data_IF_936351032624
#
_entry.id   IF_936351032624
#
_cell.length_a   1.000
_cell.length_b   1.000
_cell.length_c   1.000
_cell.angle_alpha   90.00
_cell.angle_beta   90.00
_cell.angle_gamma   90.00
#
_symmetry.space_group_name_H-M   'P 1'
#
loop_
_entity.id
_entity.type
_entity.pdbx_description
1 polymer ?
#
# COMPACT_ATOMS: atom_id res chain seq x y z
N UNK A 1 42.48 -20.86 9.20
CA UNK A 1 42.24 -21.87 9.85
C UNK A 1 42.27 -22.08 11.62
N UNK A 2 41.33 -21.11 11.79
CA UNK A 2 40.64 -21.22 13.43
C UNK A 2 39.62 -22.28 13.67
N UNK A 3 40.02 -23.15 14.28
CA UNK A 3 38.94 -24.52 15.11
C UNK A 3 38.57 -23.84 15.92
N UNK A 4 37.26 -23.34 16.55
CA UNK A 4 36.53 -23.18 17.28
C UNK A 4 36.31 -24.26 17.93
N UNK A 5 36.96 -25.08 19.21
CA UNK A 5 37.00 -25.42 20.05
C UNK A 5 35.75 -25.26 21.01
N UNK A 6 34.73 -25.55 21.10
CA UNK A 6 34.38 -25.64 22.37
C UNK A 6 35.28 -26.11 23.52
N UNK A 7 35.55 -26.02 24.49
CA UNK A 7 36.42 -26.65 24.95
C UNK A 7 36.69 -27.98 25.41
N UNK A 8 37.61 -28.39 24.65
CA UNK A 8 37.47 -29.95 25.07
C UNK A 8 38.18 -30.12 26.20
N UNK A 9 37.84 -30.57 27.45
CA UNK A 9 38.38 -31.35 28.59
C UNK A 9 38.81 -32.65 27.97
N UNK A 10 39.77 -33.01 28.73
CA UNK A 10 41.14 -34.04 28.64
C UNK A 10 40.76 -34.56 28.28
N UNK A 11 41.34 -35.29 27.02
CA UNK A 11 41.25 -36.45 26.20
C UNK A 11 40.75 -38.21 27.24
N UNK A 12 39.80 -38.44 27.04
CA UNK A 12 39.26 -39.64 27.65
C UNK A 12 39.04 -40.52 26.74
N UNK A 13 39.64 -41.79 26.21
CA UNK A 13 39.26 -42.87 25.35
C UNK A 13 38.21 -43.39 25.42
N UNK A 14 37.61 -43.11 26.50
CA UNK A 14 36.49 -43.60 26.83
C UNK A 14 34.99 -43.22 26.68
N UNK A 15 35.62 -41.83 26.66
CA UNK A 15 34.46 -40.98 26.24
C UNK A 15 34.13 -40.47 24.64
N UNK A 16 33.19 -40.85 23.75
CA UNK A 16 33.32 -40.78 22.81
C UNK A 16 33.64 -39.17 22.16
N UNK A 17 34.55 -39.60 21.12
CA UNK A 17 34.86 -37.44 20.28
C UNK A 17 32.95 -37.16 19.65
N UNK A 18 33.12 -36.38 19.91
CA UNK A 18 31.99 -36.09 19.16
C UNK A 18 32.14 -34.70 18.31
N UNK A 19 31.88 -34.52 16.96
CA UNK A 19 32.45 -33.51 16.21
C UNK A 19 31.30 -33.61 14.91
N UNK A 20 31.48 -32.17 14.47
CA UNK A 20 30.20 -31.77 13.78
C UNK A 20 31.34 -30.89 12.65
N UNK A 21 31.06 -31.24 11.72
CA UNK A 21 31.81 -30.54 10.61
C UNK A 21 30.48 -30.37 9.20
N UNK A 22 30.60 -28.90 8.30
CA UNK A 22 30.27 -29.18 7.57
C UNK A 22 30.72 -28.88 6.29
N UNK A 23 30.13 -29.38 5.12
CA UNK A 23 31.40 -30.71 3.77
C UNK A 23 32.32 -29.02 3.18
N UNK A 24 31.79 -27.66 3.41
CA UNK A 24 32.72 -26.88 3.11
C UNK A 24 33.88 -26.59 4.03
N UNK A 25 34.08 -27.45 4.66
CA UNK A 25 35.40 -27.12 5.58
C UNK A 25 35.30 -26.03 6.60
N UNK A 26 33.81 -25.35 6.88
CA UNK A 26 33.76 -24.35 7.64
C UNK A 26 32.96 -25.10 9.08
N UNK A 27 33.70 -24.56 10.11
CA UNK A 27 33.04 -25.22 11.24
C UNK A 27 32.22 -23.64 11.62
N UNK A 28 30.69 -24.17 11.66
CA UNK A 28 30.11 -23.23 12.16
C UNK A 28 29.45 -23.93 13.17
N UNK A 29 29.22 -22.50 14.40
CA UNK A 29 28.11 -22.82 15.01
C UNK A 29 26.84 -22.32 14.50
N UNK A 30 26.86 -21.32 13.56
CA UNK A 30 26.06 -20.72 13.33
C UNK A 30 26.24 -20.77 11.12
N UNK A 31 24.67 -20.48 10.66
CA UNK A 31 24.90 -20.36 9.32
C UNK A 31 23.69 -19.81 8.95
N UNK A 32 23.93 -18.60 7.83
CA UNK A 32 22.75 -17.92 7.49
C UNK A 32 22.68 -18.64 5.62
N UNK A 33 21.03 -19.10 5.75
CA UNK A 33 20.67 -19.37 4.69
C UNK A 33 19.61 -18.30 3.85
N UNK A 34 19.62 -18.42 2.46
CA UNK A 34 18.33 -17.90 2.22
C UNK A 34 17.34 -18.24 2.14
N UNK A 35 16.18 -17.56 2.43
CA UNK A 35 14.61 -17.33 2.79
C UNK A 35 14.14 -18.35 1.84
N UNK A 36 14.50 -19.17 0.55
CA UNK A 36 13.95 -20.18 0.11
C UNK A 36 14.27 -21.62 0.37
N UNK A 37 13.45 -22.51 0.45
CA UNK A 37 13.27 -23.73 1.14
C UNK A 37 14.70 -24.32 0.66
N UNK A 38 15.59 -24.92 1.16
CA UNK A 38 16.49 -25.91 0.79
C UNK A 38 16.86 -26.48 1.70
N UNK A 39 18.01 -27.06 2.02
CA UNK A 39 19.01 -27.93 2.50
C UNK A 39 20.29 -28.02 2.77
N UNK A 40 21.04 -28.13 4.21
CA UNK A 40 22.50 -27.99 4.18
C UNK A 40 22.59 -29.82 4.78
N UNK A 41 24.45 -29.99 4.51
CA UNK A 41 24.80 -31.10 4.95
C UNK A 41 25.91 -30.66 6.01
N UNK A 42 25.49 -31.65 7.21
CA UNK A 42 26.76 -31.29 7.98
C UNK A 42 26.91 -32.98 8.22
N UNK A 43 28.31 -32.85 8.70
CA UNK A 43 29.16 -34.21 8.97
C UNK A 43 28.95 -34.18 10.32
N UNK A 44 28.89 -35.44 11.14
CA UNK A 44 28.63 -35.96 12.15
C UNK A 44 30.05 -36.78 12.48
N UNK A 45 31.39 -36.62 13.28
CA UNK A 45 32.54 -37.50 13.43
C UNK A 45 32.48 -37.72 14.88
N UNK A 46 32.09 -39.21 14.93
CA UNK A 46 31.61 -39.67 16.57
C UNK A 46 32.08 -41.00 16.22
N UNK A 47 32.85 -41.83 17.21
CA UNK A 47 32.88 -43.04 17.87
C UNK A 47 31.93 -44.01 18.74
N UNK A 48 30.99 -42.94 18.91
CA UNK A 48 29.51 -43.66 19.78
C UNK A 48 28.75 -43.52 19.20
N UNK A 49 27.20 -43.68 19.58
CA UNK A 49 25.94 -43.39 19.00
C UNK A 49 25.37 -41.97 19.42
N UNK A 50 24.93 -41.28 18.54
CA UNK A 50 24.55 -40.20 18.42
C UNK A 50 22.93 -39.90 18.12
N UNK A 51 22.48 -38.64 18.57
CA UNK A 51 21.08 -38.74 18.43
C UNK A 51 20.85 -36.77 17.71
N UNK A 52 20.29 -36.51 17.03
CA UNK A 52 19.63 -35.41 15.97
C UNK A 52 18.43 -34.86 15.98
N UNK A 53 18.28 -33.64 16.85
CA UNK A 53 16.63 -33.36 17.18
C UNK A 53 16.95 -31.54 16.78
N UNK A 54 15.89 -31.55 15.46
CA UNK A 54 15.45 -30.10 15.44
C UNK A 54 14.67 -29.41 16.26
N UNK A 55 15.44 -28.14 16.94
CA UNK A 55 14.41 -27.56 18.08
C UNK A 55 13.52 -26.46 17.51
N UNK A 56 12.85 -26.58 16.14
CA UNK A 56 12.03 -25.41 15.31
C UNK A 56 11.19 -26.49 14.10
N UNK A 57 10.03 -25.79 14.27
CA UNK A 57 9.32 -26.61 13.37
C UNK A 57 9.37 -26.63 11.83
N UNK A 58 10.00 -25.45 11.23
CA UNK A 58 10.80 -25.27 10.41
C UNK A 58 12.06 -25.78 9.45
N UNK A 59 12.21 -26.61 10.70
CA UNK A 59 13.53 -27.79 10.60
C UNK A 59 13.42 -28.92 10.70
N UNK A 60 13.88 -29.72 9.69
CA UNK A 60 13.81 -31.32 9.86
C UNK A 60 15.10 -31.49 9.76
N UNK A 61 15.45 -32.65 9.92
CA UNK A 61 16.89 -33.69 9.99
C UNK A 61 16.05 -35.07 8.97
N UNK A 62 17.30 -35.57 7.65
CA UNK A 62 16.91 -36.61 7.67
C UNK A 62 17.23 -37.96 8.10
N UNK A 63 17.53 -38.11 9.37
CA UNK A 63 17.67 -38.90 9.98
C UNK A 63 17.92 -38.26 11.85
N UNK A 64 17.39 -38.97 12.92
CA UNK A 64 17.27 -38.60 14.12
C UNK A 64 18.23 -39.02 14.83
N UNK A 65 19.32 -39.51 14.06
CA UNK A 65 20.70 -40.29 15.33
C UNK A 65 21.74 -41.10 14.40
N UNK A 66 22.84 -42.13 14.44
CA UNK A 66 23.57 -42.39 13.88
C UNK A 66 24.37 -42.97 14.53
N UNK A 67 25.46 -44.25 14.39
CA UNK A 67 26.73 -44.54 15.26
C UNK A 67 27.95 -44.04 13.88
N UNK A 68 29.23 -43.80 14.88
CA UNK A 68 30.51 -43.38 13.76
C UNK A 68 29.68 -41.71 13.12
N UNK A 69 31.28 -42.26 12.09
CA UNK A 69 31.16 -40.81 10.87
C UNK A 69 29.56 -41.09 10.47
N UNK A 70 29.07 -40.22 10.05
CA UNK A 70 27.48 -39.80 8.94
C UNK A 70 27.22 -38.52 8.62
N UNK A 71 27.02 -38.14 7.60
CA UNK A 71 25.95 -36.99 6.96
C UNK A 71 25.08 -36.92 7.15
N UNK A 72 24.04 -35.57 8.14
CA UNK A 72 23.06 -35.34 8.40
C UNK A 72 22.40 -34.33 7.30
N UNK A 73 21.36 -34.28 6.46
CA UNK A 73 21.16 -33.55 5.76
C UNK A 73 19.57 -32.93 6.82
N UNK A 74 19.94 -31.21 6.92
CA UNK A 74 19.01 -30.37 7.73
C UNK A 74 18.55 -29.64 6.82
N UNK A 75 16.90 -30.11 6.60
CA UNK A 75 16.02 -29.47 5.34
C UNK A 75 15.43 -28.18 6.52
N UNK A 76 15.48 -26.90 5.39
CA UNK A 76 14.63 -25.66 6.16
C UNK A 76 13.18 -25.37 4.86
N UNK A 77 12.33 -25.30 5.86
CA UNK A 77 11.34 -24.72 4.85
C UNK A 77 11.43 -23.28 4.07
N UNK A 78 10.72 -22.73 3.51
CA UNK A 78 10.79 -21.35 2.54
C UNK A 78 9.88 -20.33 3.85
N UNK A 79 11.05 -19.45 3.77
CA UNK A 79 10.53 -17.89 5.07
C UNK A 79 9.75 -16.76 4.28
N UNK A 80 8.78 -16.65 4.26
CA UNK A 80 7.94 -16.01 3.90
C UNK A 80 7.95 -14.31 4.56
N UNK A 81 8.21 -14.35 6.33
CA UNK A 81 7.92 -13.23 6.82
C UNK A 81 9.38 -12.77 7.83
N UNK A 82 9.56 -12.88 9.30
CA UNK A 82 10.73 -12.23 9.54
C UNK A 82 11.55 -13.16 9.19
N UNK A 83 13.30 -12.31 9.74
CA UNK A 83 14.57 -13.11 9.75
C UNK A 83 13.88 -13.99 11.07
N UNK A 84 14.27 -15.34 10.86
CA UNK A 84 14.14 -16.42 11.79
C UNK A 84 15.31 -16.96 12.50
N UNK A 85 15.44 -17.65 13.23
CA UNK A 85 16.93 -18.08 13.83
C UNK A 85 15.96 -19.24 14.79
N UNK A 86 16.52 -20.61 13.85
CA UNK A 86 16.27 -22.30 14.12
C UNK A 86 17.66 -23.25 15.03
N UNK A 87 17.19 -24.39 15.75
CA UNK A 87 18.19 -24.58 16.02
C UNK A 87 18.17 -26.18 15.83
N UNK A 88 19.03 -27.14 15.46
CA UNK A 88 19.63 -28.28 15.51
C UNK A 88 20.48 -29.09 16.49
N UNK A 89 20.19 -29.83 17.66
CA UNK A 89 20.71 -30.22 18.22
C UNK A 89 21.29 -31.47 18.33
N UNK A 90 23.04 -31.87 18.60
CA UNK A 90 23.55 -33.11 18.20
C UNK A 90 23.77 -33.51 19.63
N UNK A 91 23.86 -34.60 20.27
CA UNK A 91 23.89 -35.17 21.91
C UNK A 91 24.37 -36.91 21.69
N UNK A 92 25.21 -36.68 22.44
CA UNK A 92 25.90 -38.36 22.56
C UNK A 92 25.96 -38.27 24.03
N UNK A 93 25.99 -39.70 24.37
CA UNK A 93 26.73 -40.13 26.02
C UNK A 93 27.71 -39.66 26.21
N UNK A 94 27.66 -38.93 27.34
CA UNK A 94 29.16 -38.67 28.31
C UNK A 94 29.94 -37.02 27.27
N UNK A 95 29.30 -36.60 26.28
CA UNK A 95 29.39 -35.63 25.87
C UNK A 95 28.36 -34.15 25.60
N UNK A 96 29.40 -33.17 25.86
CA UNK A 96 28.20 -31.71 25.62
C UNK A 96 27.89 -31.65 24.39
N UNK A 97 26.33 -31.41 24.68
CA UNK A 97 25.44 -31.42 23.19
C UNK A 97 26.16 -29.99 22.46
N UNK A 98 26.07 -30.27 20.77
CA UNK A 98 26.47 -29.36 20.35
C UNK A 98 25.53 -28.77 19.03
N UNK A 99 25.46 -27.54 19.21
CA UNK A 99 24.03 -26.96 18.54
C UNK A 99 24.37 -25.98 17.13
N UNK A 100 24.31 -26.27 16.11
CA UNK A 100 23.35 -26.05 14.80
C UNK A 100 22.89 -24.56 14.77
N UNK A 101 23.16 -23.21 14.54
CA UNK A 101 21.96 -22.29 14.44
C UNK A 101 22.41 -21.87 13.15
N UNK A 102 21.12 -22.07 13.01
CA UNK A 102 20.59 -21.70 11.09
C UNK A 102 19.79 -20.50 10.97
N UNK A 103 19.86 -19.42 10.97
CA UNK A 103 19.37 -18.38 10.67
C UNK A 103 18.73 -18.14 8.87
N UNK A 104 17.99 -17.75 8.74
CA UNK A 104 17.24 -17.56 7.47
C UNK A 104 16.53 -16.15 7.11
N UNK A 105 17.19 -15.70 6.58
CA UNK A 105 16.44 -14.53 5.82
C UNK A 105 15.06 -14.23 5.81
N UNK A 106 14.87 -12.79 5.81
CA UNK A 106 13.10 -12.67 5.37
C UNK A 106 13.39 -12.35 3.99
N UNK A 107 11.93 -12.56 3.18
CA UNK A 107 11.48 -11.66 1.72
C UNK A 107 11.41 -10.23 2.37
N UNK A 108 11.96 -9.47 1.30
CA UNK A 108 11.82 -8.05 1.34
C UNK A 108 11.95 -7.73 -0.10
N UNK A 109 11.23 -6.35 -0.17
CA UNK A 109 11.14 -5.90 -1.19
C UNK A 109 11.45 -3.87 -0.31
N UNK A 110 11.50 -3.24 -1.53
CA UNK A 110 12.14 -1.82 -1.15
C UNK A 110 11.08 -0.68 -2.00
N UNK A 111 10.81 0.23 -1.62
CA UNK A 111 9.92 1.11 -2.36
C UNK A 111 11.14 2.34 -2.84
N UNK A 112 10.47 2.98 -3.87
CA UNK A 112 8.82 2.62 -4.24
C UNK A 112 9.10 1.29 -5.05
N UNK A 113 7.41 1.36 -5.01
CA UNK A 113 7.70 0.11 -5.75
C UNK A 113 7.84 0.06 -7.20
N UNK A 114 8.47 -0.68 -8.24
CA UNK A 114 8.05 -0.68 -9.95
C UNK A 114 6.86 -0.78 -10.80
N UNK A 115 6.77 -0.25 -11.91
CA UNK A 115 5.96 -0.12 -12.41
C UNK A 115 6.68 -0.69 -13.84
N UNK A 116 6.18 -1.78 -14.61
CA UNK A 116 6.81 -2.53 -15.73
C UNK A 116 7.91 -3.01 -15.70
N UNK A 117 8.42 -3.51 -14.24
CA UNK A 117 9.88 -3.33 -13.90
C UNK A 117 10.88 -2.22 -13.94
N UNK A 118 10.65 -1.42 -13.88
CA UNK A 118 10.95 -0.10 -13.49
C UNK A 118 10.85 1.10 -12.46
N UNK A 119 11.53 1.71 -12.05
CA UNK A 119 11.21 2.87 -10.74
C UNK A 119 10.89 3.86 -11.80
N UNK A 120 9.35 3.79 -11.56
CA UNK A 120 8.71 5.42 -12.06
C UNK A 120 7.57 6.39 -11.87
N UNK A 121 7.43 7.40 -12.02
CA UNK A 121 6.62 8.05 -11.57
C UNK A 121 5.29 7.63 -11.84
N UNK A 122 4.54 7.94 -10.59
CA UNK A 122 2.97 6.92 -10.32
C UNK A 122 2.47 8.13 -9.16
N UNK A 123 2.24 9.38 -10.03
CA UNK A 123 0.77 10.35 -8.87
C UNK A 123 -0.19 9.75 -8.46
N UNK A 124 -0.80 9.72 -7.39
CA UNK A 124 -2.20 9.87 -7.09
C UNK A 124 -2.33 8.13 -6.86
N UNK A 125 -1.65 7.42 -6.56
CA UNK A 125 -1.59 6.15 -6.92
C UNK A 125 -2.92 5.16 -6.31
N UNK A 126 -3.20 4.57 -7.00
CA UNK A 126 -5.07 3.72 -7.04
C UNK A 126 -4.59 2.33 -7.23
N UNK A 127 -4.34 1.12 -6.02
CA UNK A 127 -4.23 0.37 -6.52
C UNK A 127 -5.67 -0.33 -5.37
N UNK A 128 -6.56 -1.16 -5.75
CA UNK A 128 -7.21 -1.81 -4.75
C UNK A 128 -7.24 -3.82 -5.75
N UNK A 129 -7.18 -4.63 -4.05
CA UNK A 129 -7.56 -5.86 -4.49
C UNK A 129 -8.88 -6.20 -4.80
N UNK A 130 -9.11 -7.26 -6.04
CA UNK A 130 -10.43 -8.32 -5.50
C UNK A 130 -9.86 -9.27 -6.44
N UNK A 131 -10.37 -10.21 -5.39
CA UNK A 131 -10.01 -11.71 -5.96
C UNK A 131 -8.31 -12.10 -5.36
N UNK A 132 -8.13 -12.55 -6.09
CA UNK A 132 -6.68 -12.89 -5.84
C UNK A 132 -5.59 -11.67 -7.03
N UNK A 133 -5.90 -10.69 -7.40
CA UNK A 133 -5.37 -10.03 -8.23
C UNK A 133 -5.51 -8.32 -7.31
N UNK A 134 -4.39 -7.85 -7.33
CA UNK A 134 -4.14 -6.17 -7.65
C UNK A 134 -4.33 -5.25 -8.78
N UNK A 135 -5.52 -4.54 -8.58
CA UNK A 135 -5.34 -3.50 -9.90
C UNK A 135 -5.03 -2.52 -8.93
N UNK A 136 -4.18 -2.15 -10.61
CA UNK A 136 -3.92 -0.42 -10.24
C UNK A 136 -4.52 0.47 -11.53
N UNK A 137 -5.15 1.13 -11.00
CA UNK A 137 -5.51 2.57 -12.00
C UNK A 137 -4.78 3.60 -11.84
N UNK A 138 -4.52 4.37 -12.97
CA UNK A 138 -3.75 5.44 -13.10
C UNK A 138 -4.18 6.65 -14.11
N UNK A 139 -3.55 7.95 -14.04
CA UNK A 139 -3.58 8.59 -14.92
C UNK A 139 -2.44 8.16 -16.09
N UNK A 140 -2.77 8.80 -17.81
CA UNK A 140 -1.74 8.11 -18.32
C UNK A 140 -1.95 8.97 -19.75
N UNK A 141 -1.50 10.41 -19.72
CA UNK A 141 -1.59 11.47 -20.28
C UNK A 141 -3.31 12.03 -19.62
N UNK A 142 -3.70 12.03 -21.69
CA UNK A 142 -5.16 11.98 -20.86
C UNK A 142 -5.98 11.12 -21.11
N UNK A 143 -5.51 10.25 -20.34
CA UNK A 143 -6.28 8.46 -20.25
C UNK A 143 -6.16 7.84 -19.44
N UNK A 144 -7.01 6.74 -18.77
CA UNK A 144 -6.91 6.17 -17.80
C UNK A 144 -6.54 4.84 -18.73
N UNK A 145 -5.42 4.51 -17.20
CA UNK A 145 -4.80 3.26 -17.47
C UNK A 145 -4.82 2.09 -16.12
N UNK A 146 -4.83 0.77 -16.87
CA UNK A 146 -5.43 -0.60 -15.87
C UNK A 146 -4.39 -1.17 -16.11
N UNK A 147 -3.94 -1.76 -14.94
CA UNK A 147 -3.29 -3.15 -15.15
C UNK A 147 -3.82 -3.97 -13.90
N UNK A 148 -3.29 -5.16 -13.92
CA UNK A 148 -3.61 -6.36 -12.78
C UNK A 148 -2.63 -7.12 -12.28
N UNK A 149 -1.97 -7.10 -11.34
CA UNK A 149 -0.71 -7.84 -10.89
C UNK A 149 -1.50 -8.83 -9.40
N UNK A 150 -0.63 -10.05 -9.28
CA UNK A 150 -1.04 -11.22 -8.24
C UNK A 150 -0.15 -10.78 -7.30
N UNK A 151 1.12 -9.45 -7.30
CA UNK A 151 1.52 -8.74 -5.99
C UNK A 151 1.37 -7.53 -5.50
N UNK A 152 1.00 -6.88 -4.57
CA UNK A 152 1.19 -5.79 -4.08
C UNK A 152 2.62 -4.94 -4.61
N UNK A 153 3.24 -5.27 -4.37
CA UNK A 153 4.87 -4.59 -4.30
C UNK A 153 6.07 -4.68 -5.93
N UNK A 154 4.49 -5.08 -6.55
CA UNK A 154 4.93 -4.96 -8.40
C UNK A 154 3.58 -4.79 -9.18
N UNK A 155 3.78 -3.42 -10.04
CA UNK A 155 2.93 -2.81 -10.60
C UNK A 155 3.28 -3.46 -12.27
N UNK A 156 2.00 -4.26 -12.58
CA UNK A 156 2.14 -4.67 -14.36
C UNK A 156 2.77 -3.42 -14.99
N UNK A 157 2.83 -3.55 -16.50
CA UNK A 157 2.86 -3.09 -17.27
C UNK A 157 1.04 -2.22 -17.70
N UNK A 158 0.83 -1.26 -17.16
CA UNK A 158 -0.30 -0.71 -17.37
C UNK A 158 -0.66 -0.45 -19.12
N UNK A 159 -2.25 -0.92 -19.54
CA UNK A 159 -2.38 -0.16 -20.90
C UNK A 159 -3.76 0.31 -20.57
N UNK A 160 -3.84 1.43 -21.77
CA UNK A 160 -4.44 2.37 -21.41
C UNK A 160 -6.32 1.60 -21.96
N UNK A 161 -7.02 2.17 -21.33
CA UNK A 161 -8.07 1.62 -21.44
C UNK A 161 -9.08 2.38 -21.48
N UNK A 162 -9.16 4.23 -21.90
CA UNK A 162 -10.00 4.73 -22.66
C UNK A 162 -9.33 6.29 -22.35
N UNK A 163 -9.33 7.31 -23.33
CA UNK A 163 -9.50 8.46 -23.31
C UNK A 163 -9.95 9.42 -23.44
N UNK A 164 -9.76 10.67 -22.97
CA UNK A 164 -10.83 11.74 -22.67
C UNK A 164 -11.07 12.53 -24.58
N UNK A 165 -12.40 12.85 -24.78
CA UNK A 165 -12.71 12.77 -25.53
C UNK A 165 -11.91 13.89 -26.46
N UNK A 166 -11.65 13.90 -28.07
CA UNK A 166 -11.15 14.68 -28.52
C UNK A 166 -11.92 16.22 -29.00
N UNK A 167 -11.49 17.03 -28.75
CA UNK A 167 -12.25 18.85 -29.16
C UNK A 167 -13.03 18.16 -30.26
N UNK A 168 -14.35 18.40 -29.97
CA UNK A 168 -15.39 18.16 -30.91
C UNK A 168 -16.12 19.51 -30.94
N UNK A 169 -17.35 19.85 -31.90
CA UNK A 169 -18.48 20.63 -32.26
C UNK A 169 -19.12 20.81 -30.91
N UNK A 170 -18.81 19.78 -29.96
CA UNK A 170 -20.20 19.95 -28.89
C UNK A 170 -19.43 21.01 -27.76
N UNK A 171 -17.90 21.00 -28.08
CA UNK A 171 -16.35 20.61 -26.70
C UNK A 171 -17.01 20.34 -25.46
N UNK A 172 -17.29 19.24 -25.37
CA UNK A 172 -17.30 18.75 -23.83
C UNK A 172 -16.35 19.01 -22.91
N UNK A 173 -17.14 18.80 -21.41
CA UNK A 173 -16.56 19.42 -20.45
C UNK A 173 -15.39 18.62 -19.76
N UNK A 174 -14.58 17.33 -20.25
CA UNK A 174 -13.21 16.84 -20.20
C UNK A 174 -12.40 16.44 -20.62
N UNK A 175 -12.04 17.27 -21.53
CA UNK A 175 -10.93 17.41 -22.79
C UNK A 175 -9.35 17.68 -22.21
N UNK A 176 -9.47 17.83 -21.06
CA UNK A 176 -7.72 17.96 -20.78
C UNK A 176 -7.48 17.87 -19.31
N UNK A 177 -6.28 17.42 -19.01
CA UNK A 177 -6.21 17.33 -17.44
C UNK A 177 -6.43 16.17 -16.52
N UNK A 178 -6.90 14.62 -17.54
CA UNK A 178 -7.41 13.64 -16.25
C UNK A 178 -6.71 13.86 -14.94
N UNK A 179 -6.75 13.48 -14.49
CA UNK A 179 -6.87 13.36 -12.59
C UNK A 179 -6.89 12.30 -12.18
N UNK A 180 -6.25 11.21 -10.93
CA UNK A 180 -6.83 10.89 -9.99
C UNK A 180 -7.67 10.08 -10.04
N UNK A 181 -7.82 9.33 -10.74
CA UNK A 181 -8.59 8.24 -11.53
C UNK A 181 -8.73 6.60 -10.17
N UNK A 182 -10.20 6.70 -9.72
CA UNK A 182 -10.24 5.43 -8.57
C UNK A 182 -10.91 4.53 -9.30
N UNK A 183 -10.16 3.68 -8.78
CA UNK A 183 -11.20 2.04 -9.50
C UNK A 183 -12.15 1.27 -8.69
N UNK A 184 -13.53 0.84 -8.49
CA UNK A 184 -14.02 0.56 -7.54
C UNK A 184 -15.22 -0.73 -8.19
N UNK A 185 -14.84 -2.09 -7.70
CA UNK A 185 -15.87 -2.88 -7.90
C UNK A 185 -16.85 -2.72 -7.41
N UNK A 186 -18.41 -2.85 -8.27
CA UNK A 186 -19.86 -2.80 -7.50
C UNK A 186 -20.70 -3.22 -8.26
N UNK A 187 -20.76 -4.62 -7.09
CA UNK A 187 -22.37 -5.49 -8.06
C UNK A 187 -21.29 -6.45 -9.14
N UNK A 188 -21.99 -5.64 -10.62
CA UNK A 188 -20.99 -6.62 -11.82
C UNK A 188 -20.87 -6.16 -12.95
N UNK A 189 -20.33 -4.84 -12.20
CA UNK A 189 -19.55 -3.73 -13.11
C UNK A 189 -18.50 -2.87 -12.51
N UNK A 190 -17.29 -2.35 -13.09
CA UNK A 190 -16.48 -1.90 -12.46
C UNK A 190 -16.93 -0.25 -12.81
N UNK A 191 -16.14 0.38 -12.22
CA UNK A 191 -16.33 2.01 -12.10
C UNK A 191 -15.11 2.67 -11.76
N UNK A 192 -14.80 3.77 -12.56
CA UNK A 192 -13.56 4.67 -12.66
C UNK A 192 -13.83 6.07 -12.35
N UNK A 193 -13.91 6.68 -11.25
CA UNK A 193 -14.53 7.83 -10.79
C UNK A 193 -13.04 8.43 -11.13
N UNK A 194 -12.93 10.11 -12.39
CA UNK A 194 -11.87 11.01 -12.52
C UNK A 194 -12.17 12.13 -12.83
N UNK A 195 -11.33 13.23 -12.16
CA UNK A 195 -11.42 14.51 -13.34
C UNK A 195 -10.54 14.98 -13.51
N UNK A 196 -11.88 16.06 -14.78
CA UNK A 196 -10.82 16.43 -16.00
C UNK A 196 -11.49 17.93 -16.10
N UNK A 197 -10.68 18.44 -16.66
CA UNK A 197 -11.23 20.26 -17.28
C UNK A 197 -10.87 20.62 -18.59
N UNK A 198 -11.13 21.80 -18.97
CA UNK A 198 -11.10 22.57 -20.27
C UNK A 198 -9.87 23.45 -20.27
N UNK A 199 -8.50 23.59 -19.28
CA UNK A 199 -7.25 23.99 -19.29
C UNK A 199 -6.96 24.12 -20.93
N UNK A 200 -6.79 25.39 -21.47
CA UNK A 200 -5.99 25.17 -22.83
C UNK A 200 -7.27 25.28 -24.30
N UNK A 201 -8.73 25.26 -23.00
CA UNK A 201 -9.52 25.57 -24.72
C UNK A 201 -10.18 26.91 -24.16
N UNK A 202 -10.50 27.79 -24.93
CA UNK A 202 -11.54 29.17 -24.79
C UNK A 202 -10.89 30.49 -23.98
N UNK A 203 -9.53 30.05 -24.06
CA UNK A 203 -8.69 31.23 -23.31
C UNK A 203 -8.68 30.91 -21.54
N UNK A 204 -9.07 29.59 -21.40
CA UNK A 204 -8.94 28.81 -19.73
C UNK A 204 -7.46 28.41 -19.94
N UNK A 205 -6.56 29.28 -18.98
CA UNK A 205 -5.33 28.99 -18.48
C UNK A 205 -5.13 28.22 -17.09
N UNK A 206 -6.10 28.37 -16.36
CA UNK A 206 -6.12 27.71 -14.54
C UNK A 206 -7.00 26.08 -15.01
N UNK A 207 -7.02 25.35 -13.41
CA UNK A 207 -7.72 24.55 -13.26
C UNK A 207 -8.85 24.20 -12.70
N UNK A 208 -10.01 26.19 -12.94
CA UNK A 208 -10.94 26.42 -12.18
C UNK A 208 -11.50 25.03 -12.84
N UNK A 209 -12.23 24.80 -13.91
CA UNK A 209 -12.96 23.66 -14.49
C UNK A 209 -13.14 22.66 -14.69
N UNK A 210 -12.23 22.06 -13.65
CA UNK A 210 -12.29 20.70 -13.23
C UNK A 210 -13.40 20.38 -12.36
N UNK A 211 -14.17 19.09 -13.10
CA UNK A 211 -14.90 18.28 -12.64
C UNK A 211 -14.90 16.62 -12.58
N UNK A 212 -15.73 15.97 -11.69
CA UNK A 212 -15.35 14.77 -11.55
C UNK A 212 -16.66 14.31 -12.47
N UNK A 213 -16.20 12.84 -13.08
CA UNK A 213 -16.86 12.18 -14.21
C UNK A 213 -16.55 11.01 -13.41
N UNK A 214 -17.89 9.68 -14.30
CA UNK A 214 -17.57 7.83 -14.32
C UNK A 214 -18.07 7.69 -15.14
N UNK A 215 -16.68 6.82 -15.39
CA UNK A 215 -17.08 5.39 -16.24
C UNK A 215 -17.42 4.40 -15.81
N UNK A 216 -18.04 3.38 -16.56
CA UNK A 216 -18.62 2.67 -16.14
C UNK A 216 -17.96 1.06 -17.30
N UNK A 217 -17.58 -0.17 -16.85
CA UNK A 217 -17.33 -1.29 -17.36
C UNK A 217 -18.42 -1.79 -18.36
N UNK A 218 -18.45 -2.16 -19.52
CA UNK A 218 -19.41 -2.67 -20.52
C UNK A 218 -19.83 -4.05 -20.01
N UNK A 219 -18.45 -5.01 -19.22
CA UNK A 219 -18.43 -6.27 -18.63
C UNK A 219 -17.85 -6.04 -17.15
N UNK A 220 -17.84 -7.58 -16.59
CA UNK A 220 -17.53 -7.68 -15.18
C UNK A 220 -15.95 -7.65 -15.53
N UNK A 221 -15.14 -6.74 -16.09
CA UNK A 221 -13.67 -6.61 -16.84
C UNK A 221 -13.37 -5.37 -16.50
N UNK A 222 -12.20 -5.26 -15.46
CA UNK A 222 -11.58 -3.98 -15.57
C UNK A 222 -10.61 -3.70 -16.61
N UNK A 223 -10.14 -4.84 -17.72
CA UNK A 223 -8.88 -4.93 -18.42
C UNK A 223 -9.80 -4.56 -19.73
N UNK A 224 -11.46 -4.63 -19.75
CA UNK A 224 -12.08 -4.77 -21.18
C UNK A 224 -12.29 -2.74 -21.69
N UNK A 225 -13.90 -3.05 -22.04
CA UNK A 225 -14.08 -1.80 -22.55
C UNK A 225 -15.17 -0.71 -21.69
N UNK A 226 -14.76 0.68 -21.89
CA UNK A 226 -15.55 1.37 -20.89
C UNK A 226 -16.38 1.99 -21.78
N UNK A 227 -18.01 2.55 -20.67
CA UNK A 227 -18.35 3.99 -21.56
C UNK A 227 -18.17 5.05 -20.48
N UNK A 228 -18.44 6.19 -21.09
CA UNK A 228 -18.27 7.05 -19.73
C UNK A 228 -19.76 7.78 -20.21
N UNK A 229 -20.18 8.01 -18.76
CA UNK A 229 -21.44 7.96 -18.05
C UNK A 229 -21.71 9.26 -17.64
N UNK A 230 -20.52 9.78 -18.10
CA UNK A 230 -20.48 11.89 -18.10
C UNK A 230 -19.68 12.20 -16.30
N UNK A 231 -21.14 13.75 -16.29
CA UNK A 231 -20.38 14.65 -15.09
C UNK A 231 -21.32 13.97 -14.32
N UNK A 232 -20.81 13.75 -12.75
CA UNK A 232 -21.17 13.80 -11.63
C UNK A 232 -22.15 15.20 -11.00
N UNK A 233 -22.70 15.59 -10.41
CA UNK A 233 -23.70 16.51 -9.88
C UNK A 233 -22.68 17.01 -8.65
N UNK A 234 -21.91 18.05 -8.49
CA UNK A 234 -21.24 18.05 -7.24
C UNK A 234 -21.99 19.85 -6.67
N UNK A 235 -22.98 20.27 -7.18
CA UNK A 235 -23.48 21.56 -7.05
C UNK A 235 -24.01 21.34 -5.77
N UNK A 236 -24.52 22.78 -5.10
CA UNK A 236 -25.27 23.33 -3.72
C UNK A 236 -27.01 22.70 -3.71
N UNK A 237 -27.71 22.73 -5.02
CA UNK A 237 -28.82 23.05 -4.73
C UNK A 237 -29.37 21.78 -5.63
N UNK A 238 -29.38 20.82 -5.43
CA UNK A 238 -29.58 19.80 -5.63
C UNK A 238 -31.88 19.53 -6.18
N UNK A 239 -31.69 19.54 -7.67
CA UNK A 239 -33.38 18.55 -7.51
C UNK A 239 -33.09 17.35 -8.30
N UNK A 240 -34.05 16.69 -7.64
CA UNK A 240 -34.37 15.22 -8.39
C UNK A 240 -34.41 15.41 -10.16
N UNK A 241 -33.68 14.55 -10.79
CA UNK A 241 -33.93 14.45 -12.08
C UNK A 241 -32.78 15.71 -12.56
N UNK A 242 -32.17 16.54 -11.90
CA UNK A 242 -31.16 17.16 -12.34
C UNK A 242 -30.34 17.10 -13.11
N UNK A 243 -29.67 17.72 -14.31
CA UNK A 243 -28.41 17.45 -14.85
C UNK A 243 -27.13 17.97 -15.21
N UNK A 244 -25.89 17.42 -14.51
CA UNK A 244 -24.74 17.99 -14.10
C UNK A 244 -24.15 18.63 -15.99
N UNK A 245 -23.98 20.04 -15.29
CA UNK A 245 -23.49 20.76 -16.63
C UNK A 245 -22.42 21.63 -15.36
N UNK A 246 -21.79 22.53 -16.21
CA UNK A 246 -20.62 23.21 -16.00
C UNK A 246 -21.12 23.97 -15.04
N UNK A 247 -22.19 24.44 -15.50
CA UNK A 247 -22.54 25.68 -15.03
C UNK A 247 -23.72 25.52 -13.56
N UNK A 248 -23.90 24.19 -12.95
CA UNK A 248 -24.85 24.13 -11.63
C UNK A 248 -23.78 23.17 -11.30
N UNK A 249 -22.45 22.85 -11.37
CA UNK A 249 -21.67 21.43 -10.61
C UNK A 249 -20.51 22.64 -10.38
N UNK A 250 -19.64 22.57 -9.21
CA UNK A 250 -19.02 23.02 -8.47
C UNK A 250 -17.32 22.58 -9.17
N UNK A 251 -16.34 23.01 -8.78
CA UNK A 251 -15.13 22.35 -8.68
C UNK A 251 -14.65 21.20 -7.81
N UNK A 252 -14.55 19.93 -8.43
CA UNK A 252 -14.60 18.64 -7.87
C UNK A 252 -13.36 17.57 -8.49
N UNK A 253 -12.58 17.33 -7.41
CA UNK A 253 -11.31 16.34 -7.93
C UNK A 253 -11.25 15.54 -6.81
N UNK A 254 -10.80 13.96 -7.31
CA UNK A 254 -10.41 13.11 -6.10
C UNK A 254 -11.55 12.31 -5.92
N UNK A 255 -12.72 12.45 -6.47
CA UNK A 255 -13.97 11.26 -5.94
C UNK A 255 -13.59 10.17 -5.65
N UNK A 256 -13.86 10.02 -4.43
CA UNK A 256 -13.78 8.36 -3.87
C UNK A 256 -15.51 8.07 -3.54
N UNK A 257 -15.78 6.80 -3.16
CA UNK A 257 -17.22 6.21 -2.81
C UNK A 257 -16.79 5.43 -1.72
N UNK A 258 -18.14 4.92 -0.63
CA UNK A 258 -17.87 4.08 -0.01
C UNK A 258 -19.94 4.10 0.33
N UNK A 259 -19.86 2.50 0.31
CA UNK A 259 -21.92 2.24 0.98
C UNK A 259 -21.43 1.75 2.54
N UNK A 260 -22.82 2.84 3.64
CA UNK A 260 -22.94 2.75 4.86
C UNK A 260 -24.60 2.26 5.17
N UNK A 261 -24.69 1.05 5.78
CA UNK A 261 -26.27 0.65 5.92
C UNK A 261 -27.41 0.78 4.29
N UNK A 262 -26.54 0.57 3.23
CA UNK A 262 -27.31 0.66 1.91
C UNK A 262 -27.52 1.58 1.50
N UNK A 263 -26.68 2.50 1.71
CA UNK A 263 -26.51 4.35 1.20
C UNK A 263 -25.56 4.46 0.97
N UNK A 264 -25.26 4.86 -0.77
CA UNK A 264 -23.96 4.68 -0.97
C UNK A 264 -23.85 6.55 -1.25
N UNK A 265 -22.14 6.76 -0.60
CA UNK A 265 -21.71 8.25 -0.65
C UNK A 265 -21.07 8.59 -1.50
N UNK A 266 -21.02 9.22 -2.20
CA UNK A 266 -19.50 9.98 -2.90
C UNK A 266 -18.79 11.23 -2.00
N UNK A 267 -17.50 11.29 -1.90
CA UNK A 267 -16.35 12.40 -0.91
C UNK A 267 -15.71 12.70 -1.95
N UNK A 268 -15.20 13.98 -2.20
CA UNK A 268 -14.74 14.84 -3.11
C UNK A 268 -13.41 15.75 -2.65
N UNK A 269 -12.75 16.51 -3.12
CA UNK A 269 -11.86 17.58 -2.86
C UNK A 269 -12.38 18.48 -3.67
N UNK A 270 -13.26 19.79 -3.12
CA UNK A 270 -14.04 20.46 -3.37
C UNK A 270 -13.52 22.07 -3.35
N UNK A 271 -13.48 22.93 -3.88
CA UNK A 271 -13.53 23.94 -4.46
C UNK A 271 -14.48 25.36 -3.13
N UNK A 272 -14.37 26.13 -2.37
CA UNK A 272 -15.01 27.30 -1.88
C UNK A 272 -14.94 28.74 -2.92
N UNK A 273 -15.06 29.49 -2.72
CA UNK A 273 -15.47 30.92 -2.96
C UNK A 273 -13.80 31.54 -2.98
N UNK A 274 -13.15 31.45 -2.13
CA UNK A 274 -11.67 31.80 -1.84
C UNK A 274 -10.62 30.68 -1.85
N UNK A 275 -10.93 29.45 -3.03
CA UNK A 275 -9.77 28.83 -3.41
C UNK A 275 -9.71 28.22 -2.26
N UNK A 276 -10.28 27.58 -1.40
CA UNK A 276 -10.07 26.69 -0.29
C UNK A 276 -10.79 25.58 -0.62
N UNK A 277 -9.66 24.71 -1.11
CA UNK A 277 -10.41 22.99 -0.64
C UNK A 277 -10.47 22.28 -0.12
N UNK A 278 -11.84 22.24 0.08
CA UNK A 278 -12.61 20.90 1.49
C UNK A 278 -13.40 19.61 1.15
N UNK A 279 -12.62 18.88 2.24
CA UNK A 279 -13.67 17.60 1.94
C UNK A 279 -15.04 17.88 2.10
N UNK A 280 -16.13 17.12 0.80
CA UNK A 280 -17.07 17.61 0.91
C UNK A 280 -17.94 15.81 0.57
N UNK A 281 -19.14 15.57 0.76
CA UNK A 281 -19.82 14.51 0.74
C UNK A 281 -21.40 14.96 -0.21
N UNK A 282 -22.11 13.73 -0.40
CA UNK A 282 -23.56 13.75 -0.98
C UNK A 282 -23.48 12.16 -1.16
N UNK A 283 -24.85 12.32 -1.23
CA UNK A 283 -25.90 10.80 -1.18
C UNK A 283 -25.44 10.24 -2.99
N UNK A 284 -25.61 9.22 -2.73
CA UNK A 284 -26.12 8.57 -4.58
C UNK A 284 -26.95 7.56 -4.56
N UNK A 285 -27.44 7.41 -5.61
CA UNK A 285 -28.94 6.61 -5.70
C UNK A 285 -28.11 5.57 -6.76
N UNK A 286 -27.14 5.76 -7.14
CA UNK A 286 -26.46 4.70 -7.92
C UNK A 286 -24.93 4.73 -8.16
N UNK A 287 -24.21 4.45 -8.52
CA UNK A 287 -22.40 4.66 -9.40
C UNK A 287 -22.35 5.63 -9.93
N UNK A 288 -23.50 6.39 -10.52
CA UNK A 288 -23.62 7.22 -11.64
C UNK A 288 -23.80 8.51 -11.38
N UNK A 289 -24.80 8.10 -10.12
CA UNK A 289 -25.71 9.39 -9.96
C UNK A 289 -26.12 9.64 -8.67
N UNK A 290 -25.48 11.14 -8.38
CA UNK A 290 -25.25 11.99 -7.02
C UNK A 290 -27.18 12.29 -7.03
N UNK A 291 -27.48 12.29 -5.62
CA UNK A 291 -28.81 12.02 -5.54
C UNK A 291 -29.61 13.06 -3.97
N UNK A 292 -28.44 13.91 -3.72
CA UNK A 292 -28.59 15.06 -3.31
C UNK A 292 -27.40 16.10 -3.11
N UNK A 293 -27.94 17.44 -2.25
CA UNK A 293 -26.78 17.97 -2.11
C UNK A 293 -25.81 18.18 -1.27
N UNK A 294 -24.50 18.94 -1.78
CA UNK A 294 -23.25 18.47 -0.99
C UNK A 294 -23.55 19.21 0.00
N UNK A 295 -21.70 18.28 0.92
CA UNK A 295 -22.32 18.69 2.73
C UNK A 295 -20.71 19.03 2.55
N UNK A 296 -20.32 20.09 3.40
CA UNK A 296 -18.85 20.15 3.70
C UNK A 296 -18.58 19.62 4.63
N UNK A 297 -17.41 18.46 4.71
CA UNK A 297 -17.01 17.44 6.42
C UNK A 297 -16.13 18.59 6.58
N UNK A 298 -14.93 19.17 5.79
CA UNK A 298 -13.59 19.79 6.87
C UNK A 298 -13.57 20.93 5.80
N UNK A 299 -12.61 22.10 6.49
CA UNK A 299 -11.96 22.68 5.55
C UNK A 299 -10.75 22.87 6.57
N UNK A 300 -9.70 22.94 5.86
CA UNK A 300 -8.49 23.36 6.36
C UNK A 300 -7.96 24.50 7.25
N UNK A 301 -8.31 24.37 8.48
CA UNK A 301 -7.94 25.27 9.88
C UNK A 301 -6.88 24.90 10.56
N UNK A 302 -6.32 23.37 10.26
CA UNK A 302 -5.22 23.34 11.85
C UNK A 302 -3.94 23.69 10.81
N UNK A 303 -3.05 24.58 11.96
CA UNK A 303 -1.98 24.99 11.36
C UNK A 303 -0.85 23.82 10.61
N UNK A 304 -1.03 22.88 10.90
CA UNK A 304 -0.37 21.32 10.08
C UNK A 304 -1.11 21.15 8.54
N UNK A 305 -2.51 22.17 8.73
CA UNK A 305 -3.07 22.36 6.99
C UNK A 305 -2.93 23.35 6.53
N UNK A 306 -2.04 24.10 6.71
CA UNK A 306 -1.93 25.22 5.94
C UNK A 306 -0.47 25.82 5.92
N UNK A 307 0.27 24.84 5.87
CA UNK A 307 2.25 25.53 6.17
C UNK A 307 2.73 25.91 4.87
N UNK A 308 1.79 25.83 4.31
CA UNK A 308 2.49 26.40 2.44
C UNK A 308 1.40 27.92 2.01
N UNK A 309 0.97 28.45 3.00
CA UNK A 309 0.19 29.56 2.35
C UNK A 309 -1.65 29.13 1.58
N UNK A 310 -1.26 27.62 1.85
CA UNK A 310 -2.59 27.38 0.65
C UNK A 310 -3.43 26.62 1.59
N UNK A 311 -4.14 26.55 1.46
CA UNK A 311 -6.05 25.87 2.13
C UNK A 311 -6.68 24.70 1.10
N UNK A 312 -5.80 23.38 1.62
CA UNK A 312 -6.11 22.05 0.87
C UNK A 312 -6.64 20.78 1.51
N UNK A 313 -7.47 20.48 1.82
CA UNK A 313 -7.95 19.36 1.87
C UNK A 313 -8.07 18.23 0.08
N UNK A 314 -7.52 17.81 0.02
CA UNK A 314 -7.45 16.46 -1.33
C UNK A 314 -7.26 15.72 -1.18
N UNK A 315 -7.54 14.81 -1.75
CA UNK A 315 -7.12 12.76 -1.96
C UNK A 315 -8.24 12.19 -0.73
N UNK A 316 -9.44 12.29 -0.81
CA UNK A 316 -9.78 11.69 0.46
C UNK A 316 -9.89 10.19 -0.03
N UNK A 317 -9.90 8.51 1.22
CA UNK A 317 -9.41 7.57 0.98
C UNK A 317 -10.23 6.94 1.77
N UNK A 318 -11.69 6.38 1.55
CA UNK A 318 -12.41 5.57 2.24
C UNK A 318 -11.24 4.20 3.45
N UNK A 319 -11.02 4.46 4.95
CA UNK A 319 -10.39 3.02 5.48
C UNK A 319 -11.59 2.87 6.86
N UNK A 320 -11.72 1.43 6.58
CA UNK A 320 -12.82 0.93 7.63
C UNK A 320 -12.12 0.17 8.60
N UNK A 321 -12.47 0.27 9.85
CA UNK A 321 -12.47 -0.23 10.90
C UNK A 321 -13.26 -1.39 10.75
N UNK A 322 -13.98 -2.48 10.57
CA UNK A 322 -15.14 -3.19 11.13
C UNK A 322 -14.98 -3.77 12.49
N UNK A 323 -14.06 -4.19 13.13
CA UNK A 323 -14.14 -4.64 14.21
C UNK A 323 -14.61 -3.55 15.43
N UNK A 324 -14.14 -2.53 15.04
CA UNK A 324 -14.45 -0.52 16.37
C UNK A 324 -15.57 -0.45 15.21
N UNK A 325 -16.03 -0.82 14.30
CA UNK A 325 -17.13 0.12 13.98
C UNK A 325 -16.83 1.40 13.46
N UNK A 326 -15.85 1.53 12.99
CA UNK A 326 -15.17 2.74 12.44
C UNK A 326 -14.82 3.16 11.01
N UNK A 327 -15.92 4.72 10.71
CA UNK A 327 -15.42 4.50 9.09
C UNK A 327 -14.45 5.63 9.35
N UNK A 328 -13.45 5.77 8.04
CA UNK A 328 -12.38 7.09 8.27
C UNK A 328 -12.11 7.60 7.10
N UNK A 329 -12.49 8.87 6.34
CA UNK A 329 -12.11 9.56 5.20
C UNK A 329 -10.64 9.75 5.29
N UNK A 330 -9.60 9.13 5.32
CA UNK A 330 -8.40 9.33 5.04
C UNK A 330 -8.00 10.32 4.12
N UNK A 331 -7.71 11.85 4.44
CA UNK A 331 -7.69 12.82 3.64
C UNK A 331 -6.06 13.50 3.42
N UNK A 332 -5.15 14.17 2.44
CA UNK A 332 -3.90 15.14 2.09
C UNK A 332 -4.74 16.40 2.90
N UNK A 333 -3.59 17.09 2.93
CA UNK A 333 -3.49 18.24 3.30
C UNK A 333 -2.22 18.75 2.79
N UNK A 334 -2.34 20.40 2.74
CA UNK A 334 -0.91 21.40 2.00
C UNK A 334 -1.00 21.03 0.77
N UNK A 335 -0.26 21.56 -0.21
CA UNK A 335 0.03 21.28 -1.64
C UNK A 335 0.91 20.01 -1.67
N UNK A 336 0.11 19.49 -2.99
CA UNK A 336 0.76 17.98 -3.15
C UNK A 336 2.18 18.15 -3.76
N UNK A 337 2.47 19.05 -4.16
CA UNK A 337 4.13 19.24 -4.73
C UNK A 337 5.08 20.45 -3.87
N UNK A 338 4.35 19.92 -2.55
CA UNK A 338 5.36 20.49 -1.34
C UNK A 338 6.07 19.32 -0.46
N UNK A 339 7.07 19.26 -0.01
CA UNK A 339 7.58 18.78 1.18
C UNK A 339 6.98 18.32 2.61
N UNK A 340 5.68 19.36 2.65
CA UNK A 340 4.58 19.67 3.56
C UNK A 340 3.48 18.77 3.28
N UNK A 341 3.16 18.29 2.27
CA UNK A 341 1.92 17.24 1.70
C UNK A 341 2.00 16.25 2.95
N UNK A 342 0.78 15.85 3.21
CA UNK A 342 0.56 14.72 4.54
C UNK A 342 -0.72 13.90 4.62
N UNK A 343 -0.68 13.21 5.54
CA UNK A 343 -2.48 12.58 5.52
C UNK A 343 -2.89 12.98 6.88
N UNK A 344 -4.33 13.29 6.96
CA UNK A 344 -5.05 13.21 8.30
C UNK A 344 -6.23 12.57 7.95
N UNK A 345 -7.32 12.43 8.89
CA UNK A 345 -8.38 11.63 8.96
C UNK A 345 -9.53 12.41 9.40
N UNK A 346 -10.54 12.30 8.95
CA UNK A 346 -12.44 12.02 9.63
C UNK A 346 -12.38 10.90 10.17
N UNK A 347 -13.11 10.75 11.50
CA UNK A 347 -13.56 9.54 11.70
C UNK A 347 -15.30 9.31 12.13
N UNK A 348 -16.14 8.58 11.88
CA UNK A 348 -17.35 8.54 12.40
C UNK A 348 -17.79 7.03 12.69
N UNK A 349 -18.73 7.26 13.89
CA UNK A 349 -19.05 5.72 14.63
C UNK A 349 -20.50 5.33 13.35
N UNK A 350 -20.02 3.95 13.34
CA UNK A 350 -20.63 3.52 11.96
C UNK A 350 -22.24 3.49 12.71
N UNK A 351 -22.36 2.77 13.66
CA UNK A 351 -23.53 2.71 14.33
C UNK A 351 -24.47 3.62 14.42
N UNK A 352 -24.20 4.87 15.36
CA UNK A 352 -24.81 6.22 15.07
C UNK A 352 -24.61 7.17 14.65
N UNK A 353 -23.67 7.49 13.67
CA UNK A 353 -23.11 8.36 13.29
C UNK A 353 -23.79 8.53 11.82
N UNK A 354 -24.62 9.48 11.48
CA UNK A 354 -25.12 9.88 10.13
C UNK A 354 -23.79 10.70 9.11
N UNK A 355 -23.42 10.25 8.34
CA UNK A 355 -22.37 10.71 7.04
C UNK A 355 -22.35 12.21 6.69
N UNK A 356 -24.17 12.01 6.40
CA UNK A 356 -24.60 13.70 6.09
C UNK A 356 -24.05 14.85 7.33
N UNK A 357 -24.26 14.82 8.02
CA UNK A 357 -23.62 15.22 9.42
C UNK A 357 -22.65 15.45 10.19
N UNK A 358 -22.04 17.14 9.99
CA UNK A 358 -20.48 17.42 9.60
C UNK A 358 -20.00 17.15 11.20
N UNK A 359 -20.89 17.23 12.21
CA UNK A 359 -20.65 17.32 13.84
C UNK A 359 -20.65 15.62 14.38
N UNK A 360 -21.02 14.64 12.91
CA UNK A 360 -20.84 13.19 13.77
C UNK A 360 -19.08 12.82 13.03
N UNK A 361 -18.27 13.27 12.52
CA UNK A 361 -16.76 13.36 12.58
C UNK A 361 -16.35 13.92 12.32
N UNK A 362 -15.07 13.41 13.60
CA UNK A 362 -14.40 13.79 14.45
C UNK A 362 -12.91 13.38 13.60
N UNK A 363 -12.46 15.16 13.58
CA UNK A 363 -11.14 15.39 12.68
C UNK A 363 -10.17 14.68 13.69
N UNK A 364 -9.00 14.16 13.22
CA UNK A 364 -7.80 14.06 14.25
C UNK A 364 -7.16 15.40 14.72
N UNK A 365 -6.36 15.08 15.72
CA UNK A 365 -6.04 16.33 16.61
C UNK A 365 -4.77 16.88 15.57
N UNK A 366 -3.75 16.20 15.29
CA UNK A 366 -2.89 16.49 14.03
C UNK A 366 -2.90 15.45 12.45
N UNK A 367 -1.74 15.86 11.96
CA UNK A 367 -1.06 14.45 11.19
C UNK A 367 -1.43 13.78 11.36
N UNK A 368 -1.49 12.59 10.63
CA UNK A 368 -1.77 11.15 10.82
C UNK A 368 -0.67 10.17 9.93
N UNK A 369 -0.17 11.22 9.01
CA UNK A 369 0.95 10.35 8.67
C UNK A 369 1.96 11.86 7.79
N UNK A 370 3.10 11.25 7.92
CA UNK A 370 4.03 12.31 7.03
C UNK A 370 5.71 11.84 7.62
N UNK A 371 6.02 12.36 6.27
CA UNK A 371 7.97 11.91 6.65
C UNK A 371 8.01 13.62 5.23
N UNK A 372 9.66 13.49 5.92
CA UNK A 372 10.68 14.64 5.19
C UNK A 372 12.14 14.05 5.50
N UNK A 373 12.77 13.55 4.15
CA UNK A 373 13.82 13.83 4.58
C UNK A 373 14.95 14.97 4.49
N UNK A 374 14.20 16.02 3.56
CA UNK A 374 14.62 16.82 3.04
C UNK A 374 16.20 16.69 2.26
N UNK A 375 15.81 16.06 1.37
CA UNK A 375 17.14 15.32 0.48
C UNK A 375 16.73 16.38 -1.01
N UNK A 376 17.93 16.68 -1.51
CA UNK A 376 17.72 16.87 -3.16
C UNK A 376 18.74 16.41 -4.09
N UNK A 377 18.59 16.62 -5.15
CA UNK A 377 19.08 15.86 -6.24
C UNK A 377 21.10 16.04 -5.89
N UNK A 378 21.15 14.96 -6.17
CA UNK A 378 21.33 13.70 -6.65
C UNK A 378 21.19 12.72 -5.68
N UNK A 379 20.75 13.06 -4.35
CA UNK A 379 20.17 11.86 -3.07
C UNK A 379 18.63 11.78 -2.95
N UNK A 380 18.06 10.47 -3.13
CA UNK A 380 16.34 10.49 -3.10
C UNK A 380 16.25 9.97 -1.76
N UNK A 381 15.12 10.34 -1.66
CA UNK A 381 14.70 10.67 -0.33
C UNK A 381 12.71 10.88 -0.33
N UNK A 382 12.56 10.48 0.49
CA UNK A 382 10.97 10.73 1.02
C UNK A 382 10.61 12.20 1.64
N UNK A 383 10.19 12.64 0.80
CA UNK A 383 9.37 14.27 0.83
C UNK A 383 8.14 14.30 0.65
N UNK A 384 7.41 14.85 1.51
CA UNK A 384 6.26 14.86 1.97
C UNK A 384 4.97 13.81 0.56
N UNK A 385 4.45 12.94 1.48
CA UNK A 385 3.77 12.36 1.14
C UNK A 385 2.41 12.02 1.63
N UNK A 386 1.55 11.33 0.26
CA UNK A 386 0.24 11.36 0.52
C UNK A 386 -0.76 10.84 -0.47
N UNK A 387 -1.95 11.24 -1.06
CA UNK A 387 -3.09 10.44 -1.95
C UNK A 387 -3.01 9.55 -1.50
N UNK A 388 -3.95 9.05 -0.60
CA UNK A 388 -3.28 6.94 -0.77
C UNK A 388 -4.58 6.45 -0.97
N UNK A 389 -4.39 5.36 -0.84
CA UNK A 389 -5.42 4.38 -1.10
C UNK A 389 -5.40 3.49 -0.24
N UNK A 390 -6.32 2.29 -0.08
CA UNK A 390 -5.77 1.18 1.34
C UNK A 390 -6.29 -0.22 0.58
N UNK A 391 -5.65 -1.31 1.20
CA UNK A 391 -5.63 -2.68 0.17
C UNK A 391 -5.12 -3.77 1.59
N UNK A 392 -5.58 -4.90 0.91
CA UNK A 392 -4.63 -5.99 1.99
C UNK A 392 -3.74 -6.75 1.58
N UNK A 393 -2.95 -7.73 1.85
CA UNK A 393 -2.12 -8.14 1.76
C UNK A 393 -2.67 -9.90 0.58
N UNK A 394 -1.99 -10.08 0.65
CA UNK A 394 -2.54 -11.85 -0.63
C UNK A 394 -3.31 -12.26 0.18
N UNK A 395 -2.86 -12.92 1.34
CA UNK A 395 -3.96 -13.49 1.90
C UNK A 395 -4.82 -12.71 2.88
N UNK A 396 -5.07 -11.69 3.13
CA UNK A 396 -5.93 -10.60 3.77
C UNK A 396 -5.74 -10.28 5.05
N UNK A 397 -4.75 -10.86 5.27
CA UNK A 397 -4.21 -11.20 6.82
C UNK A 397 -3.61 -9.56 7.65
N UNK A 398 -3.19 -8.30 6.98
CA UNK A 398 -2.57 -7.39 6.62
C UNK A 398 -3.52 -6.51 6.10
N UNK A 399 -2.93 -5.04 6.54
CA UNK A 399 -3.51 -3.78 6.29
C UNK A 399 -2.52 -2.90 5.76
N UNK A 400 -2.88 -2.56 4.70
CA UNK A 400 -1.59 -2.17 3.80
C UNK A 400 -2.01 -0.39 3.10
N UNK A 401 -1.55 0.60 3.20
CA UNK A 401 -1.42 1.97 2.66
C UNK A 401 -0.68 1.84 1.20
N UNK A 402 -1.56 2.60 0.23
CA UNK A 402 -0.36 2.89 -0.76
C UNK A 402 -0.81 4.30 -1.02
N UNK A 403 0.38 4.50 -1.20
CA UNK A 403 0.69 6.56 -1.17
C UNK A 403 1.47 7.31 -2.39
N UNK A 404 1.57 8.52 -2.57
CA UNK A 404 2.89 8.63 -3.49
C UNK A 404 3.66 9.19 -2.24
N UNK A 405 4.97 9.60 -2.75
CA UNK A 405 5.86 10.56 -1.67
C UNK A 405 7.34 10.84 -2.96
N UNK A 406 7.76 12.12 -3.09
CA UNK A 406 8.09 12.71 -3.41
C UNK A 406 9.65 12.50 -3.29
N UNK A 407 10.28 12.29 -4.51
CA UNK A 407 11.84 11.82 -4.63
C UNK A 407 12.92 13.07 -4.10
N UNK A 408 12.73 14.46 -4.05
CA UNK A 408 13.06 15.32 -3.57
C UNK A 408 12.45 16.58 -3.01
N UNK A 409 12.64 17.32 -1.83
CA UNK A 409 12.05 18.26 -1.04
C UNK A 409 11.44 19.65 -2.27
N UNK A 410 12.21 19.19 -3.11
CA UNK A 410 11.89 20.47 -4.37
C UNK A 410 11.36 20.18 -5.47
N UNK A 411 10.99 18.17 -6.02
CA UNK A 411 10.79 18.16 -6.83
C UNK A 411 9.65 18.40 -7.36
N UNK A 412 8.70 18.88 -6.68
CA UNK A 412 7.02 19.04 -7.36
C UNK A 412 6.24 18.26 -7.64
N UNK A 413 5.48 18.42 -8.64
CA UNK A 413 4.64 17.29 -9.09
C UNK A 413 5.00 16.27 -10.10
N UNK A 414 6.19 16.34 -10.75
CA UNK A 414 7.06 15.53 -11.70
C UNK A 414 8.06 14.43 -10.75
N UNK A 415 7.98 14.74 -9.72
CA UNK A 415 8.88 13.85 -8.97
C UNK A 415 7.86 12.47 -7.73
N UNK A 416 6.67 12.33 -8.01
CA UNK A 416 5.68 11.63 -6.75
C UNK A 416 6.24 10.30 -7.41
N UNK A 417 6.49 9.05 -6.66
CA UNK A 417 6.46 8.16 -6.85
C UNK A 417 5.93 7.11 -5.51
N UNK A 418 4.77 5.73 -6.09
CA UNK A 418 4.22 5.11 -5.58
C UNK A 418 5.03 4.05 -4.42
N UNK A 419 4.76 4.11 -3.10
CA UNK A 419 5.16 3.64 -1.99
C UNK A 419 3.51 2.76 -1.76
N UNK A 420 4.08 1.55 -1.09
CA UNK A 420 3.33 0.92 0.18
C UNK A 420 3.86 0.45 1.23
N UNK A 421 3.21 0.36 1.99
CA UNK A 421 3.62 -0.19 3.26
C UNK A 421 2.33 -0.80 4.26
N UNK A 422 3.25 -1.49 4.69
CA UNK A 422 1.83 -2.03 5.87
C UNK A 422 1.26 -1.07 7.47
N UNK A 423 0.29 -1.32 7.99
CA UNK A 423 -0.15 -0.46 8.82
C UNK A 423 -0.35 -1.26 9.95
N UNK A 424 -0.70 -0.48 11.16
CA UNK A 424 -1.66 -1.14 12.15
C UNK A 424 -2.45 -0.41 12.58
N UNK A 425 -3.61 -0.79 13.78
CA UNK A 425 -4.58 -0.18 14.63
C UNK A 425 -3.83 0.40 16.10
N UNK A 426 -4.38 1.12 16.47
CA UNK A 426 -4.21 1.68 17.99
C UNK A 426 -5.43 0.80 18.46
N UNK A 427 -5.41 0.46 19.95
CA UNK A 427 -6.13 -0.06 20.47
C UNK A 427 -7.70 0.59 20.84
N UNK A 428 -7.75 2.13 20.31
CA UNK A 428 -8.57 2.33 20.22
C UNK A 428 -9.46 2.48 18.65
N UNK A 429 -9.12 2.28 17.29
CA UNK A 429 -9.14 1.62 16.42
C UNK A 429 -8.85 2.44 15.41
N UNK A 430 -8.38 3.26 16.02
CA UNK A 430 -7.66 4.54 15.28
C UNK A 430 -6.39 3.57 14.08
N UNK A 431 -6.28 4.24 12.95
CA UNK A 431 -4.84 3.65 12.00
C UNK A 431 -3.75 4.34 12.59
N UNK A 432 -2.87 3.21 12.67
CA UNK A 432 -1.37 3.92 13.13
C UNK A 432 -0.49 3.59 11.76
N UNK A 433 -0.62 4.24 11.11
CA UNK A 433 0.13 4.51 9.73
C UNK A 433 2.17 3.93 10.16
N UNK A 434 2.15 4.32 11.06
CA UNK A 434 3.59 4.72 11.40
C UNK A 434 4.55 5.73 10.67
N UNK A 435 5.90 5.55 10.68
CA UNK A 435 6.79 6.30 10.04
C UNK A 435 6.54 5.85 8.35
N UNK A 436 6.85 6.85 8.00
CA UNK A 436 6.67 6.73 5.78
C UNK A 436 7.97 5.90 5.86
N UNK A 437 7.84 4.86 5.21
CA UNK A 437 8.96 4.36 4.57
C UNK A 437 9.87 4.84 3.80
N UNK A 438 11.08 4.74 4.01
CA UNK A 438 12.35 5.05 3.40
C UNK A 438 12.36 4.61 1.83
N UNK A 439 13.02 6.00 1.47
CA UNK A 439 13.74 5.03 -0.38
C UNK A 439 14.93 4.61 -0.38
N UNK A 440 14.25 3.15 -0.48
CA UNK A 440 15.11 1.76 -0.80
C UNK A 440 15.75 1.10 0.72
N UNK A 441 14.88 1.31 1.46
CA UNK A 441 14.90 0.80 2.67
C UNK A 441 14.21 -0.59 2.84
N UNK A 442 14.62 -1.64 2.95
CA UNK A 442 14.26 -2.91 3.05
C UNK A 442 13.19 -3.14 3.67
N UNK A 443 11.95 -3.48 2.95
CA UNK A 443 10.51 -4.18 4.12
C UNK A 443 10.18 -5.51 3.85
N UNK A 444 9.74 -5.84 4.40
CA UNK A 444 8.75 -7.29 4.51
C UNK A 444 8.01 -7.16 3.25
N UNK A 445 8.05 -8.64 2.67
CA UNK A 445 7.06 -8.69 1.66
C UNK A 445 5.29 -8.82 2.38
N UNK A 446 4.29 -8.45 1.51
CA UNK A 446 3.38 -8.33 2.57
C UNK A 446 3.03 -10.00 2.61
N UNK A 447 2.70 -10.53 3.48
CA UNK A 447 1.98 -12.01 3.86
C UNK A 447 0.58 -12.71 2.79
N UNK A 448 1.52 -13.67 2.22
CA UNK A 448 1.15 -14.51 1.25
C UNK A 448 1.78 -14.14 0.00
N UNK A 449 2.59 -13.24 -0.16
CA UNK A 449 3.35 -12.42 -1.51
C UNK A 449 4.45 -13.20 -1.84
N UNK A 450 4.17 -14.02 -2.69
CA UNK A 450 5.87 -14.45 -3.16
C UNK A 450 6.31 -13.98 -4.30
N UNK A 451 8.14 -14.47 -4.52
CA UNK A 451 8.27 -12.78 -5.38
C UNK A 451 8.42 -14.21 -6.87
#
# INVERSE_FOLDING_TARGET
>A
LLCLFGHAHAFNPDLGNFRIECINRLNFSEKMVSNSAGSLEVFVSSNTEWTSEPRSKWLSVDRSGGKGDLAVRISFEENGTEKRTGIVRFTADGVNPVEIIITQSALTFTNPITIGGNIATMPDPYIVKDGDYYYTCKASGNGIAISRSMRLTVVNATTKKWSLPYEGPSKPWNIADLWAPELFHIGDRWYVYYAAGRRGQDGITGYGTQRSGVLRSKTDDPLGEWEDMGMLYTGYDYQPGIKPTAANTEYAIDLTTFELKGQRYAVWSGNGTDAVQQIRIATMSDPCTISSSMVILSTPTQSWETMDGRKINEGPAILVNEEKGKLFIVYSCNPSWTKNYRLAWLMLDMNDGDPMNPADWQKSSNYAFWRCDNTKEPVSGVNGLGHCTFTKSPDGTEDWIVYHAMRYSDGGWGQRYPFVQKFTWNADGTPDFGEGAGWGEPLLLPSGETL
#
